data_IF_787809303719
#
_entry.id   IF_787809303719
#
_cell.length_a   1.000
_cell.length_b   1.000
_cell.length_c   1.000
_cell.angle_alpha   90.00
_cell.angle_beta   90.00
_cell.angle_gamma   90.00
#
_symmetry.space_group_name_H-M   'P 1'
#
loop_
_entity.id
_entity.type
_entity.pdbx_description
1 polymer ?
#
# COMPACT_ATOMS: atom_id res chain seq x y z
N UNK A 1 -12.77 20.65 28.19
CA UNK A 1 -12.77 20.81 26.63
C UNK A 1 -11.37 19.86 26.19
N UNK A 2 -11.66 18.51 25.50
CA UNK A 2 -10.10 17.58 25.59
C UNK A 2 -9.90 18.27 24.65
N UNK A 3 -8.24 18.82 24.29
CA UNK A 3 -7.57 18.57 22.70
C UNK A 3 -7.95 17.95 21.98
N UNK A 4 -7.87 16.68 22.06
CA UNK A 4 -8.42 15.81 20.84
C UNK A 4 -10.40 16.35 20.41
N UNK A 5 -11.03 16.42 21.14
CA UNK A 5 -12.28 16.64 21.07
C UNK A 5 -12.05 18.25 20.18
N UNK A 6 -11.48 18.63 20.53
CA UNK A 6 -11.37 20.25 19.38
C UNK A 6 -10.26 20.02 18.14
N UNK A 7 -9.07 18.89 18.03
CA UNK A 7 -9.21 18.83 16.75
C UNK A 7 -9.84 17.40 15.79
N UNK A 8 -10.73 16.98 16.52
CA UNK A 8 -12.03 15.86 16.24
C UNK A 8 -12.87 16.99 15.23
N UNK A 9 -13.55 17.84 15.89
CA UNK A 9 -14.73 19.24 15.66
C UNK A 9 -14.20 19.74 14.56
N UNK A 10 -12.96 20.34 14.33
CA UNK A 10 -12.46 20.72 13.56
C UNK A 10 -12.10 19.92 12.38
N UNK A 11 -11.65 18.28 12.49
CA UNK A 11 -11.73 17.88 11.32
C UNK A 11 -13.56 17.73 11.16
N UNK A 12 -14.28 17.15 11.34
CA UNK A 12 -15.68 16.76 11.35
C UNK A 12 -15.81 18.16 10.37
N UNK A 13 -15.58 19.48 11.06
CA UNK A 13 -16.34 20.66 9.82
C UNK A 13 -15.34 20.90 9.11
N UNK A 14 -14.02 20.42 9.01
CA UNK A 14 -13.41 20.41 7.69
C UNK A 14 -14.30 19.24 6.38
N UNK A 15 -14.42 18.38 6.98
CA UNK A 15 -14.96 16.94 6.02
C UNK A 15 -16.50 17.40 5.41
N UNK A 16 -17.22 18.52 6.67
CA UNK A 16 -18.55 18.73 5.73
C UNK A 16 -18.69 20.15 4.89
N UNK A 17 -17.53 20.91 5.34
CA UNK A 17 -17.40 22.06 4.53
C UNK A 17 -16.62 21.58 3.06
N UNK A 18 -16.09 21.02 2.56
CA UNK A 18 -15.60 20.02 1.92
C UNK A 18 -16.64 19.39 0.89
N UNK A 19 -17.41 18.83 1.66
CA UNK A 19 -18.46 17.76 0.78
C UNK A 19 -19.94 18.99 0.71
N UNK A 20 -19.67 19.87 0.83
CA UNK A 20 -21.49 20.85 0.89
C UNK A 20 -20.49 21.99 -0.27
N UNK A 21 -19.37 22.11 -0.47
CA UNK A 21 -18.88 23.40 -1.22
C UNK A 21 -17.89 22.51 -2.26
N UNK A 22 -17.54 20.98 -2.62
CA UNK A 22 -17.16 20.95 -3.44
C UNK A 22 -17.36 19.16 -3.59
N UNK A 23 -18.92 19.27 -3.43
CA UNK A 23 -19.44 18.25 -3.74
C UNK A 23 -19.59 17.81 -5.65
N UNK A 24 -19.49 19.17 -6.77
CA UNK A 24 -18.80 18.02 -8.04
C UNK A 24 -17.76 17.70 -8.12
N UNK A 25 -16.96 17.90 -7.15
CA UNK A 25 -16.02 16.88 -7.25
C UNK A 25 -15.79 15.81 -6.70
N UNK A 26 -16.89 15.27 -6.38
CA UNK A 26 -16.94 14.04 -5.59
C UNK A 26 -16.59 12.72 -6.55
N UNK A 27 -16.87 12.37 -7.48
CA UNK A 27 -15.88 11.76 -8.63
C UNK A 27 -14.46 11.57 -8.92
N UNK A 28 -13.69 12.57 -8.56
CA UNK A 28 -12.85 13.10 -8.54
C UNK A 28 -11.86 12.48 -7.22
N UNK A 29 -12.61 12.85 -6.37
CA UNK A 29 -12.16 12.59 -4.71
C UNK A 29 -12.14 11.03 -4.04
N UNK A 30 -13.21 10.49 -4.78
CA UNK A 30 -13.54 9.02 -5.22
C UNK A 30 -12.46 8.15 -5.92
N UNK A 31 -12.08 8.80 -7.09
CA UNK A 31 -10.90 8.12 -7.65
C UNK A 31 -9.54 8.22 -7.46
N UNK A 32 -9.51 8.86 -6.67
CA UNK A 32 -7.85 9.46 -6.01
C UNK A 32 -7.61 8.85 -4.90
N UNK A 33 -8.97 8.16 -4.17
CA UNK A 33 -8.65 7.87 -2.98
C UNK A 33 -8.85 6.05 -3.16
N UNK A 34 -9.15 5.46 -4.60
CA UNK A 34 -9.34 4.42 -5.02
C UNK A 34 -7.87 3.90 -5.55
N UNK A 35 -7.45 4.98 -6.04
CA UNK A 35 -5.68 4.94 -6.94
C UNK A 35 -4.79 5.00 -6.04
N UNK A 36 -5.16 5.81 -4.64
CA UNK A 36 -4.25 5.53 -3.47
C UNK A 36 -3.89 4.28 -2.81
N UNK A 37 -4.88 2.76 -3.27
CA UNK A 37 -4.99 1.78 -2.71
C UNK A 37 -3.50 1.23 -2.67
N UNK A 38 -3.17 0.55 -1.83
CA UNK A 38 -1.31 -0.09 -1.53
C UNK A 38 -1.79 -1.56 -2.73
N UNK A 39 -3.03 -1.73 -2.68
CA UNK A 39 -2.94 -3.03 -3.43
C UNK A 39 -3.32 -2.30 -5.16
N UNK A 40 -3.08 -1.17 -5.76
CA UNK A 40 -2.31 -1.00 -7.33
C UNK A 40 -1.03 -0.63 -6.62
N UNK A 41 -0.49 -0.84 -5.84
CA UNK A 41 0.65 -0.79 -5.51
C UNK A 41 1.87 -1.97 -5.95
N UNK A 42 0.89 -2.95 -5.59
CA UNK A 42 1.66 -4.51 -5.26
C UNK A 42 1.47 -4.81 -7.17
N UNK A 43 -0.17 -4.93 -7.55
CA UNK A 43 -0.89 -5.10 -9.00
C UNK A 43 -0.39 -4.02 -9.99
N UNK A 44 -0.13 -2.80 -9.83
CA UNK A 44 0.19 -2.39 -11.23
C UNK A 44 2.16 -1.31 -10.44
N UNK A 45 2.16 -0.76 -9.72
CA UNK A 45 3.59 -0.17 -9.82
C UNK A 45 4.28 -1.09 -9.30
N UNK A 46 4.23 -2.10 -8.68
CA UNK A 46 5.57 -2.74 -8.90
C UNK A 46 5.77 -3.57 -10.00
N UNK A 47 4.89 -4.03 -10.65
CA UNK A 47 5.29 -4.63 -12.39
C UNK A 47 5.54 -4.18 -13.27
N UNK A 48 5.42 -2.96 -12.89
CA UNK A 48 6.11 -1.78 -14.22
C UNK A 48 7.41 -2.04 -13.81
N UNK A 49 7.84 -1.12 -12.34
CA UNK A 49 9.16 -0.77 -11.93
C UNK A 49 10.20 -2.17 -12.24
N UNK A 50 9.33 -3.45 -11.68
CA UNK A 50 10.06 -4.29 -12.10
C UNK A 50 10.64 -4.96 -13.18
N UNK A 51 10.00 -4.33 -14.73
CA UNK A 51 10.47 -4.30 -15.83
C UNK A 51 11.22 -3.28 -16.11
N UNK A 52 11.26 -2.06 -15.63
CA UNK A 52 11.92 -1.01 -15.62
C UNK A 52 13.40 -1.15 -15.26
N UNK A 53 13.43 -1.15 -13.63
CA UNK A 53 14.03 -1.07 -12.65
C UNK A 53 14.03 -1.46 -11.61
N UNK A 54 14.38 -2.83 -11.87
CA UNK A 54 14.68 -3.49 -11.01
C UNK A 54 14.76 -3.77 -9.48
N UNK A 55 16.09 -3.21 -9.21
CA UNK A 55 16.64 -2.86 -7.52
C UNK A 55 15.53 -2.03 -7.23
N UNK A 56 15.11 -1.26 -8.03
CA UNK A 56 14.09 -0.07 -7.32
C UNK A 56 13.16 -0.75 -6.81
N UNK A 57 11.96 -1.56 -7.93
CA UNK A 57 11.03 -2.20 -7.91
C UNK A 57 10.80 -3.34 -6.43
N UNK A 58 12.53 -3.81 -5.81
CA UNK A 58 12.05 -4.70 -5.01
C UNK A 58 12.20 -3.70 -3.98
N UNK A 59 13.30 -2.75 -4.13
CA UNK A 59 12.96 -1.55 -2.83
C UNK A 59 11.96 -0.79 -2.41
N UNK A 60 10.58 -0.67 -3.44
CA UNK A 60 9.42 -0.68 -3.23
C UNK A 60 8.18 -1.84 -2.72
N UNK A 61 8.74 -2.57 -2.75
CA UNK A 61 7.73 -3.74 -2.27
C UNK A 61 8.40 -4.15 -0.88
N UNK A 62 9.73 -3.94 -0.27
CA UNK A 62 10.13 -3.47 1.02
C UNK A 62 9.72 -2.11 2.05
N UNK A 63 9.27 -1.20 1.03
CA UNK A 63 9.08 -0.03 1.32
C UNK A 63 7.38 -0.56 1.74
N UNK A 64 6.92 -0.54 0.91
CA UNK A 64 4.73 -0.81 1.18
C UNK A 64 4.64 -1.92 1.95
N UNK A 65 5.73 -3.30 1.82
CA UNK A 65 4.82 -4.14 3.30
C UNK A 65 5.38 -3.70 4.73
N UNK A 66 6.77 -3.87 4.59
CA UNK A 66 6.92 -2.98 5.97
C UNK A 66 6.36 -1.29 6.29
N UNK A 67 6.34 -0.41 5.59
CA UNK A 67 5.24 0.70 5.94
C UNK A 67 4.08 0.16 6.46
N UNK A 68 3.33 -0.41 5.37
CA UNK A 68 1.97 -0.98 6.12
C UNK A 68 2.12 -2.00 7.39
N UNK A 69 3.10 -2.84 7.94
CA UNK A 69 3.43 -3.45 8.92
C UNK A 69 3.37 -2.01 9.75
N UNK A 70 3.95 -1.26 9.87
CA UNK A 70 4.08 -0.16 10.86
C UNK A 70 2.97 0.55 10.89
N UNK A 71 2.17 0.77 10.02
CA UNK A 71 0.92 1.44 9.67
C UNK A 71 -0.44 0.98 10.88
N UNK A 72 0.21 -1.03 10.43
CA UNK A 72 -0.54 -2.05 11.34
C UNK A 72 -0.45 -1.59 13.15
N UNK A 73 1.00 -1.54 13.25
CA UNK A 73 1.60 -1.74 14.36
C UNK A 73 0.74 -0.19 15.65
N UNK A 74 1.07 0.77 14.43
CA UNK A 74 0.72 2.17 14.99
C UNK A 74 -1.23 2.17 15.27
N UNK A 75 -1.72 1.55 14.57
CA UNK A 75 -3.44 1.73 14.68
C UNK A 75 -3.97 0.41 15.83
N UNK A 76 -3.29 -0.47 16.19
CA UNK A 76 -3.26 -1.36 17.27
C UNK A 76 -2.71 -0.30 18.60
N UNK A 77 -1.88 0.82 18.94
CA UNK A 77 -1.54 1.50 19.70
C UNK A 77 -2.31 2.74 19.68
N UNK A 78 -2.75 3.63 19.04
CA UNK A 78 -2.90 4.90 19.10
C UNK A 78 -4.98 4.67 19.31
N UNK A 79 -5.32 3.60 19.06
CA UNK A 79 -6.72 3.74 18.68
C UNK A 79 -7.46 4.85 18.21
N UNK A 80 -6.98 5.15 17.31
CA UNK A 80 -7.95 6.55 16.66
C UNK A 80 -8.90 6.74 16.04
N UNK A 81 -9.97 7.34 16.28
CA UNK A 81 -10.85 7.82 15.93
C UNK A 81 -11.50 8.07 14.56
N UNK A 82 -12.30 7.68 14.24
CA UNK A 82 -13.03 8.13 12.99
C UNK A 82 -13.62 9.31 12.57
N UNK A 83 -14.44 10.04 11.57
CA UNK A 83 -15.13 10.99 11.39
C UNK A 83 -16.31 10.65 11.73
N UNK A 84 -16.87 9.39 10.92
CA UNK A 84 -17.95 9.42 10.44
C UNK A 84 -18.90 8.67 11.63
N UNK A 85 -18.30 7.87 12.77
CA UNK A 85 -18.89 7.42 13.90
C UNK A 85 -18.61 8.59 15.05
N UNK A 86 -17.20 9.24 15.11
CA UNK A 86 -17.06 10.21 16.62
C UNK A 86 -18.05 11.24 16.38
N UNK A 87 -18.55 11.79 15.21
CA UNK A 87 -19.64 12.93 15.33
C UNK A 87 -20.88 12.41 15.78
N UNK A 88 -21.02 10.68 15.48
CA UNK A 88 -22.31 10.18 16.15
C UNK A 88 -22.45 10.16 18.13
N UNK A 89 -21.38 9.69 18.25
CA UNK A 89 -20.67 9.15 19.40
C UNK A 89 -20.37 10.34 20.85
N UNK A 90 -20.30 11.58 19.99
CA UNK A 90 -19.68 12.45 20.99
C UNK A 90 -20.66 13.57 21.35
N UNK A 91 -20.20 13.79 22.90
CA UNK A 91 -21.33 15.04 23.20
C UNK A 91 -20.94 16.38 23.40
N UNK A 92 -19.65 16.86 22.15
CA UNK A 92 -19.13 18.10 22.45
C UNK A 92 -19.90 18.90 21.53
N UNK A 93 -20.98 18.22 20.79
CA UNK A 93 -21.80 19.56 20.15
C UNK A 93 -22.87 19.79 21.13
N UNK A 94 -23.16 18.86 22.02
CA UNK A 94 -24.30 19.30 23.41
C UNK A 94 -25.57 19.75 22.55
N UNK A 95 -26.61 20.37 22.91
CA UNK A 95 -27.54 20.77 22.13
C UNK A 95 -27.37 21.73 20.79
N UNK A 96 -26.38 21.57 20.33
CA UNK A 96 -26.14 21.96 18.97
C UNK A 96 -26.27 20.65 18.13
N UNK A 97 -26.84 21.33 16.99
CA UNK A 97 -27.00 20.11 15.89
C UNK A 97 -25.64 19.53 15.24
N UNK A 98 -25.45 18.40 15.27
CA UNK A 98 -24.34 17.81 14.50
C UNK A 98 -24.07 17.82 13.14
N UNK A 99 -23.14 17.96 12.52
CA UNK A 99 -22.85 18.57 11.11
C UNK A 99 -22.80 17.14 10.04
N UNK A 100 -24.04 17.16 9.18
CA UNK A 100 -23.97 16.27 8.76
C UNK A 100 -22.75 15.31 8.11
N UNK A 101 -22.43 14.32 7.80
CA UNK A 101 -21.53 14.14 7.07
C UNK A 101 -22.02 12.67 5.98
N UNK A 102 -21.43 13.01 4.72
CA UNK A 102 -21.90 12.23 3.81
C UNK A 102 -21.08 11.01 3.76
N UNK A 103 -21.77 9.41 3.61
CA UNK A 103 -20.54 8.13 3.77
C UNK A 103 -20.58 7.96 2.21
N UNK A 104 -19.75 7.13 2.00
CA UNK A 104 -19.09 6.53 0.75
C UNK A 104 -18.60 5.07 0.96
N UNK A 105 -18.52 4.14 0.17
CA UNK A 105 -17.81 3.00 0.35
C UNK A 105 -16.69 3.09 1.20
N UNK A 106 -16.08 4.03 0.36
CA UNK A 106 -14.63 4.05 1.38
C UNK A 106 -14.48 4.72 2.66
N UNK A 107 -15.65 5.05 3.20
CA UNK A 107 -15.77 5.35 4.62
C UNK A 107 -15.75 4.66 5.76
N UNK A 108 -16.58 3.56 5.23
CA UNK A 108 -16.81 2.34 6.16
C UNK A 108 -15.61 1.40 6.48
N UNK A 109 -14.71 2.03 6.34
CA UNK A 109 -13.04 0.73 6.70
C UNK A 109 -13.16 0.65 8.54
N UNK A 110 -12.87 -0.77 8.35
CA UNK A 110 -13.11 -1.27 9.45
C UNK A 110 -12.11 -1.33 10.67
N UNK A 111 -10.51 -0.61 10.01
CA UNK A 111 -9.47 -0.38 11.08
C UNK A 111 -9.51 0.85 12.33
N UNK A 112 -8.84 0.84 13.07
CA UNK A 112 -8.39 2.45 13.79
C UNK A 112 -8.29 3.32 12.83
N UNK A 113 -8.79 4.91 12.88
CA UNK A 113 -8.64 5.97 11.90
C UNK A 113 -6.65 6.46 12.13
N UNK A 114 -6.11 6.33 13.01
CA UNK A 114 -4.59 6.99 13.58
C UNK A 114 -3.47 5.51 13.17
N UNK A 115 -2.48 6.03 12.29
CA UNK A 115 -2.67 7.22 11.27
C UNK A 115 -3.48 6.23 9.72
N UNK A 116 -3.63 7.36 8.76
CA UNK A 116 -4.09 6.83 7.37
C UNK A 116 -3.40 5.84 7.17
N UNK A 117 -3.62 4.51 6.66
CA UNK A 117 -2.90 4.00 5.79
C UNK A 117 -2.59 4.40 4.07
N UNK A 118 -3.64 4.54 3.39
CA UNK A 118 -3.81 5.45 2.29
C UNK A 118 -2.75 6.66 2.14
N UNK A 119 -2.52 7.19 2.61
CA UNK A 119 -1.75 8.87 3.04
C UNK A 119 -0.42 8.17 3.42
N UNK A 120 -0.06 7.36 4.32
CA UNK A 120 1.55 6.47 4.84
C UNK A 120 1.72 5.71 3.92
N UNK A 121 0.71 4.90 2.40
CA UNK A 121 1.34 4.13 1.78
C UNK A 121 1.94 4.71 0.68
N UNK A 122 1.30 5.56 0.16
CA UNK A 122 1.07 6.43 -1.21
C UNK A 122 2.44 7.56 -0.32
N UNK A 123 2.79 8.01 0.12
CA UNK A 123 3.88 9.17 0.69
C UNK A 123 5.11 8.06 0.90
N UNK A 124 5.02 7.03 1.05
CA UNK A 124 6.41 5.99 1.25
C UNK A 124 6.75 5.48 -0.05
N UNK A 125 5.94 4.97 -0.78
CA UNK A 125 6.14 4.63 -1.82
C UNK A 125 6.37 5.11 -3.12
N UNK A 126 5.66 6.73 -3.62
CA UNK A 126 5.86 7.61 -4.22
C UNK A 126 7.04 8.27 -3.99
N UNK A 127 7.69 8.23 -2.40
CA UNK A 127 8.66 9.17 -2.11
C UNK A 127 9.99 8.47 -2.74
N UNK A 128 10.03 7.04 -2.51
CA UNK A 128 10.97 5.69 -2.92
C UNK A 128 11.00 5.93 -4.59
N UNK A 129 10.12 6.17 -5.38
CA UNK A 129 9.55 6.22 -6.47
C UNK A 129 10.74 7.03 -7.27
N UNK A 130 10.20 8.54 -6.55
CA UNK A 130 10.62 10.01 -6.80
C UNK A 130 12.09 9.95 -6.22
N UNK A 131 13.10 9.36 -5.27
CA UNK A 131 13.95 9.12 -5.24
C UNK A 131 15.22 8.61 -5.97
N UNK A 132 14.25 7.29 -6.80
CA UNK A 132 14.77 6.58 -7.92
C UNK A 132 15.32 7.20 -9.06
N UNK A 133 13.70 8.15 -9.21
CA UNK A 133 13.83 9.22 -10.40
C UNK A 133 15.32 10.29 -10.33
N UNK A 134 15.12 10.44 -9.31
CA UNK A 134 15.88 11.76 -9.29
C UNK A 134 17.10 11.23 -9.11
N UNK A 135 17.96 10.34 -8.66
CA UNK A 135 19.29 9.81 -8.63
C UNK A 135 19.01 9.22 -9.94
N UNK A 136 18.44 8.46 -10.99
CA UNK A 136 18.67 8.38 -12.20
C UNK A 136 19.21 9.49 -12.95
N UNK A 137 17.94 10.76 -13.16
CA UNK A 137 18.08 11.74 -13.73
C UNK A 137 19.25 12.83 -13.63
N UNK A 138 19.17 12.71 -12.74
CA UNK A 138 20.46 13.89 -12.18
C UNK A 138 22.07 13.27 -12.31
N UNK A 139 21.95 11.96 -12.55
CA UNK A 139 23.57 11.24 -12.82
C UNK A 139 23.78 11.52 -14.02
N UNK A 140 22.81 12.04 -14.95
CA UNK A 140 23.19 11.78 -16.83
C UNK A 140 23.10 13.38 -17.04
N UNK A 141 22.73 13.93 -16.05
CA UNK A 141 22.52 15.89 -16.72
C UNK A 141 23.77 16.62 -15.81
N UNK A 142 23.68 16.84 -17.30
CA UNK A 142 25.06 18.02 -16.88
C UNK A 142 25.05 19.53 -15.99
N UNK A 143 23.63 20.33 -16.66
CA UNK A 143 23.54 21.41 -16.42
C UNK A 143 22.99 21.34 -15.33
N UNK A 144 23.34 22.62 -14.59
CA UNK A 144 23.00 22.75 -13.06
C UNK A 144 21.43 23.23 -12.89
N UNK A 145 20.89 23.97 -14.23
CA UNK A 145 19.44 24.86 -13.88
C UNK A 145 18.63 23.41 -14.66
N UNK A 146 19.16 22.79 -15.27
CA UNK A 146 17.89 21.24 -15.46
C UNK A 146 18.12 20.60 -14.20
N UNK A 147 19.02 20.37 -13.63
CA UNK A 147 18.86 19.20 -12.08
C UNK A 147 18.09 20.06 -11.02
N UNK A 148 18.40 21.33 -11.56
CA UNK A 148 16.97 22.56 -10.49
C UNK A 148 15.81 21.82 -10.55
N UNK A 149 15.38 22.55 -11.91
CA UNK A 149 14.47 22.26 -12.49
C UNK A 149 13.39 21.25 -12.38
N UNK A 150 14.39 19.64 -12.77
CA UNK A 150 13.92 18.50 -12.82
C UNK A 150 13.63 17.97 -11.33
N UNK A 151 14.18 18.58 -10.18
CA UNK A 151 14.23 18.35 -8.69
C UNK A 151 12.94 19.11 -8.64
N UNK A 152 12.77 20.23 -8.83
CA UNK A 152 11.76 20.93 -8.24
C UNK A 152 10.49 20.72 -8.72
N UNK A 153 10.41 20.39 -9.89
CA UNK A 153 9.30 19.56 -10.44
C UNK A 153 8.65 18.35 -10.39
N UNK A 154 9.80 17.30 -10.01
CA UNK A 154 9.52 16.26 -9.30
C UNK A 154 8.94 16.38 -7.69
N UNK A 155 9.63 16.97 -6.88
CA UNK A 155 9.24 17.59 -5.61
C UNK A 155 7.57 17.91 -5.68
N UNK A 156 7.60 19.33 -6.49
CA UNK A 156 6.13 20.05 -6.25
C UNK A 156 5.13 18.50 -7.00
N UNK A 157 5.03 17.95 -7.90
CA UNK A 157 4.31 16.36 -8.60
C UNK A 157 3.91 15.50 -7.27
N UNK A 158 5.53 15.25 -6.17
CA UNK A 158 5.48 14.54 -5.23
C UNK A 158 4.04 15.31 -4.00
N UNK A 159 4.17 16.68 -3.70
CA UNK A 159 3.85 16.88 -2.48
C UNK A 159 1.73 17.33 -3.23
N UNK A 160 1.95 17.43 -4.84
CA UNK A 160 0.76 17.78 -4.94
C UNK A 160 -0.08 16.81 -5.51
N UNK A 161 0.46 15.39 -5.33
CA UNK A 161 -0.40 14.15 -5.71
C UNK A 161 -0.16 13.77 -3.76
N UNK A 162 0.40 13.84 -2.46
CA UNK A 162 -0.08 13.82 -1.24
C UNK A 162 -1.08 14.70 -1.06
N UNK A 163 -1.02 15.80 -1.23
CA UNK A 163 -2.60 16.86 -0.81
C UNK A 163 -2.93 16.37 -1.30
N UNK A 164 -3.54 15.89 -2.70
CA UNK A 164 -4.50 15.19 -3.51
C UNK A 164 -5.25 13.97 -2.37
N UNK A 165 -4.44 13.16 -2.16
CA UNK A 165 -4.94 11.83 -1.69
C UNK A 165 -4.95 11.97 -0.11
N UNK A 166 -4.71 13.22 1.17
CA UNK A 166 -4.91 13.59 2.01
C UNK A 166 -6.34 14.59 1.78
N UNK A 167 -6.36 15.19 0.92
CA UNK A 167 -8.09 15.46 0.91
C UNK A 167 -8.87 14.89 0.42
N UNK A 168 -8.28 13.57 -0.20
CA UNK A 168 -9.81 12.98 -0.52
C UNK A 168 -9.92 11.85 0.44
N UNK A 169 -9.35 11.55 1.46
CA UNK A 169 -9.28 10.71 2.55
C UNK A 169 -10.34 11.52 3.66
N UNK A 170 -9.89 12.85 3.78
CA UNK A 170 -10.74 13.89 4.58
C UNK A 170 -12.52 13.88 3.93
N UNK A 171 -12.19 14.11 2.70
CA UNK A 171 -13.57 14.62 1.66
C UNK A 171 -15.03 13.16 1.87
N UNK A 172 -13.68 11.82 1.84
CA UNK A 172 -14.94 10.53 2.28
C UNK A 172 -15.33 10.46 3.58
N UNK A 173 -14.86 10.94 4.64
CA UNK A 173 -14.77 11.17 6.49
C UNK A 173 -14.24 9.31 6.63
N UNK A 174 -12.90 9.08 6.04
CA UNK A 174 -12.34 8.31 6.38
C UNK A 174 -11.65 8.52 7.80
N UNK A 175 -10.81 9.45 7.35
CA UNK A 175 -10.03 9.84 8.29
C UNK A 175 -9.93 11.40 9.00
N UNK A 176 -9.44 11.63 9.67
CA UNK A 176 -9.27 13.71 10.45
C UNK A 176 -7.88 14.03 9.39
N UNK A 177 -7.84 15.17 9.56
CA UNK A 177 -6.84 15.87 8.42
C UNK A 177 -5.35 15.45 8.72
N UNK A 178 -5.32 15.88 11.12
CA UNK A 178 -3.92 15.31 11.82
C UNK A 178 -3.64 13.39 11.13
N UNK A 179 -4.60 12.76 11.30
CA UNK A 179 -4.33 11.60 11.05
C UNK A 179 -3.89 11.56 9.47
N UNK A 180 -3.84 12.19 8.58
CA UNK A 180 -3.54 11.90 7.45
C UNK A 180 -2.00 12.68 7.09
N UNK A 181 -1.64 13.65 7.63
CA UNK A 181 -0.34 14.68 8.08
C UNK A 181 0.54 13.38 8.96
N UNK A 182 -0.23 12.78 9.93
CA UNK A 182 0.85 11.76 10.15
C UNK A 182 1.28 10.46 9.53
N UNK A 183 0.12 10.06 8.45
CA UNK A 183 0.37 9.32 7.84
C UNK A 183 1.61 9.26 6.91
N UNK A 184 1.35 10.76 6.17
CA UNK A 184 2.66 11.28 5.44
C UNK A 184 3.65 11.36 5.90
N UNK A 185 3.77 12.08 7.13
CA UNK A 185 5.07 11.70 8.15
C UNK A 185 6.04 10.78 8.18
N UNK A 186 5.04 9.94 8.28
CA UNK A 186 5.54 8.37 9.39
C UNK A 186 5.67 7.80 7.57
N UNK A 187 4.53 8.06 6.58
CA UNK A 187 5.15 6.69 5.28
C UNK A 187 6.37 7.80 5.04
N UNK A 188 6.75 9.19 4.99
CA UNK A 188 8.22 9.11 4.21
C UNK A 188 9.19 8.88 5.18
N UNK A 189 9.40 8.60 6.47
CA UNK A 189 10.23 8.74 7.42
C UNK A 189 10.66 7.06 7.16
N UNK A 190 9.59 6.37 6.93
CA UNK A 190 9.51 4.84 6.62
C UNK A 190 10.70 4.49 5.34
N UNK A 191 9.85 5.07 4.37
CA UNK A 191 10.71 4.92 2.95
C UNK A 191 12.55 5.66 3.14
N UNK A 192 12.33 6.72 3.71
CA UNK A 192 14.05 6.98 4.12
C UNK A 192 14.52 6.25 4.57
N UNK A 193 14.40 5.54 6.36
CA UNK A 193 15.23 4.31 6.45
C UNK A 193 15.27 3.28 5.78
N UNK A 194 14.60 2.93 5.06
CA UNK A 194 14.83 1.83 3.91
C UNK A 194 15.78 1.84 2.78
N UNK A 195 15.52 3.21 3.00
CA UNK A 195 16.25 4.02 1.44
C UNK A 195 18.08 3.68 2.15
N UNK A 196 18.29 4.11 2.90
CA UNK A 196 19.85 4.45 3.79
C UNK A 196 20.09 2.89 3.91
N UNK A 197 19.13 1.79 3.98
CA UNK A 197 19.72 0.35 4.81
C UNK A 197 19.64 -0.77 3.02
N UNK A 198 21.01 -0.68 2.95
CA UNK A 198 21.31 -1.59 1.66
C UNK A 198 21.16 -2.73 2.09
N UNK A 199 21.09 -3.44 2.77
CA UNK A 199 21.06 -4.89 3.04
C UNK A 199 20.08 -5.06 2.09
N UNK A 200 18.54 -4.97 2.67
CA UNK A 200 17.43 -5.04 1.49
C UNK A 200 17.93 -5.51 -0.10
N UNK A 201 18.87 -4.97 -0.39
CA UNK A 201 19.14 -5.15 -2.06
C UNK A 201 20.36 -6.52 -2.00
N UNK A 202 20.74 -7.01 -1.11
CA UNK A 202 21.51 -8.12 -1.05
C UNK A 202 20.46 -9.28 0.13
N UNK A 203 19.49 -9.51 0.28
CA UNK A 203 19.05 -9.86 1.00
C UNK A 203 18.84 -11.49 0.32
N UNK A 204 19.58 -12.51 0.68
CA UNK A 204 19.38 -13.45 0.67
C UNK A 204 17.30 -14.25 0.67
N UNK A 205 16.36 -15.76 0.36
CA UNK A 205 15.91 -15.93 0.64
C UNK A 205 15.98 -16.29 1.94
N UNK A 206 16.61 -16.59 2.58
CA UNK A 206 16.74 -16.93 4.40
C UNK A 206 16.42 -15.08 4.87
N UNK A 207 16.73 -14.52 4.50
CA UNK A 207 16.21 -12.68 4.94
C UNK A 207 14.98 -12.49 4.99
N UNK A 208 14.34 -13.01 3.53
CA UNK A 208 12.93 -13.11 3.08
C UNK A 208 11.90 -13.77 4.51
N UNK A 209 12.24 -14.87 4.18
CA UNK A 209 11.35 -15.82 5.38
C UNK A 209 11.71 -15.35 6.64
N UNK A 210 13.22 -15.22 7.25
CA UNK A 210 12.81 -14.63 8.24
C UNK A 210 12.77 -13.15 8.84
N UNK A 211 12.42 -12.25 7.81
CA UNK A 211 11.87 -10.85 8.08
C UNK A 211 10.08 -11.23 8.23
N UNK A 212 9.94 -12.29 6.90
CA UNK A 212 8.02 -12.27 6.75
C UNK A 212 7.45 -12.77 8.17
N UNK A 213 8.66 -14.03 8.75
CA UNK A 213 8.10 -14.61 9.86
C UNK A 213 8.22 -14.06 11.69
N UNK A 214 9.19 -12.74 11.04
CA UNK A 214 9.14 -12.02 12.63
C UNK A 214 8.03 -10.72 12.60
N UNK A 215 7.60 -9.77 11.24
CA UNK A 215 6.74 -9.39 10.86
C UNK A 215 5.22 -9.92 11.22
N UNK A 216 5.16 -10.97 11.08
CA UNK A 216 4.14 -11.75 11.40
C UNK A 216 4.09 -12.24 12.54
N UNK A 217 4.61 -12.50 13.50
CA UNK A 217 4.60 -13.15 14.77
C UNK A 217 4.86 -11.95 15.66
N UNK A 218 5.41 -10.72 15.13
CA UNK A 218 5.66 -9.56 16.08
C UNK A 218 4.33 -8.80 16.13
N UNK A 219 3.39 -8.72 14.87
CA UNK A 219 2.13 -8.68 15.25
C UNK A 219 0.91 -8.98 15.75
N UNK A 220 1.29 -10.82 15.83
CA UNK A 220 0.52 -11.42 16.17
C UNK A 220 0.40 -11.56 17.65
N UNK A 221 1.75 -11.35 18.24
CA UNK A 221 2.27 -11.30 19.63
C UNK A 221 1.72 -10.19 20.08
N UNK A 222 1.32 -8.93 19.31
CA UNK A 222 1.06 -7.54 20.14
C UNK A 222 -0.56 -7.65 20.07
N UNK A 223 -1.20 -8.49 19.14
CA UNK A 223 -2.57 -8.83 19.02
C UNK A 223 -2.69 -9.02 20.47
N UNK A 224 -2.23 -10.37 20.85
CA UNK A 224 -2.37 -11.24 21.41
C UNK A 224 -2.08 -10.63 23.04
N UNK A 225 -1.01 -9.85 23.19
CA UNK A 225 -1.07 -9.42 24.47
C UNK A 225 -2.00 -7.76 24.86
N UNK A 226 -2.37 -7.13 23.70
CA UNK A 226 -3.53 -6.41 23.87
C UNK A 226 -4.76 -7.08 24.18
N UNK A 227 -5.12 -7.97 24.18
CA UNK A 227 -5.93 -8.72 24.18
C UNK A 227 -5.92 -9.56 25.45
N UNK A 228 -5.03 -9.71 26.08
CA UNK A 228 -4.64 -10.32 27.22
C UNK A 228 -4.68 -9.32 28.46
N UNK A 229 -4.82 -7.87 27.94
CA UNK A 229 -4.71 -6.87 28.70
C UNK A 229 -6.22 -6.31 29.31
N UNK A 230 -7.34 -6.66 28.02
CA UNK A 230 -8.11 -6.61 28.17
C UNK A 230 -8.76 -5.59 26.67
N UNK A 231 -8.01 -5.16 26.58
CA UNK A 231 -8.10 -4.51 24.94
C UNK A 231 -8.80 -5.02 24.11
N UNK A 232 -10.29 -4.54 23.51
CA UNK A 232 -11.23 -5.20 22.64
C UNK A 232 -10.64 -4.65 21.13
N UNK A 233 -9.70 -5.26 20.25
CA UNK A 233 -9.15 -4.96 19.20
C UNK A 233 -10.48 -5.38 17.88
N UNK A 234 -11.42 -5.46 17.95
CA UNK A 234 -12.86 -5.00 17.25
C UNK A 234 -13.60 -4.28 17.70
N UNK A 235 -13.14 -3.41 18.20
CA UNK A 235 -13.88 -2.01 18.75
C UNK A 235 -14.34 -1.06 17.59
N UNK A 236 -13.65 -0.65 16.55
CA UNK A 236 -13.65 0.03 15.26
C UNK A 236 -14.07 -0.61 14.45
N UNK A 237 -13.98 -2.30 14.79
CA UNK A 237 -15.04 -2.72 13.43
C UNK A 237 -16.37 -3.00 14.31
N UNK A 238 -16.89 -3.17 15.66
CA UNK A 238 -18.45 -2.92 15.66
C UNK A 238 -19.08 -1.63 15.58
N UNK A 239 -17.78 -0.47 15.69
CA UNK A 239 -18.05 0.54 15.48
C UNK A 239 -18.61 1.29 14.11
N UNK A 240 -18.00 0.18 13.34
CA UNK A 240 -18.12 0.58 11.77
C UNK A 240 -19.28 -0.26 11.44
N UNK A 241 -19.63 -1.26 11.67
CA UNK A 241 -21.40 -2.45 11.56
C UNK A 241 -22.07 -1.44 11.99
N UNK A 242 -21.94 -0.24 13.28
CA UNK A 242 -23.20 -0.17 13.42
C UNK A 242 -23.35 1.41 13.32
N UNK A 243 -22.12 1.84 12.62
CA UNK A 243 -22.54 3.50 12.30
C UNK A 243 -22.34 3.71 10.33
N UNK A 244 -21.90 2.71 9.96
CA UNK A 244 -21.82 2.84 8.36
C UNK A 244 -23.20 2.71 7.95
N UNK A 245 -23.47 3.67 6.70
CA UNK A 245 -25.36 3.52 6.37
C UNK A 245 -25.35 2.12 5.31
N UNK A 246 -24.25 1.71 5.22
CA UNK A 246 -24.46 0.55 4.45
C UNK A 246 -24.32 -0.73 5.13
N UNK A 247 -24.50 -1.80 5.71
CA UNK A 247 -23.54 -2.76 5.88
C UNK A 247 -22.72 -3.64 5.08
N UNK A 248 -22.71 -3.50 3.49
CA UNK A 248 -22.41 -4.41 2.68
C UNK A 248 -20.94 -3.62 2.24
N UNK A 249 -20.78 -2.07 3.07
CA UNK A 249 -19.58 -1.47 2.66
C UNK A 249 -18.78 -1.47 3.93
N UNK A 250 -18.95 -2.68 4.27
CA UNK A 250 -17.97 -2.87 6.19
C UNK A 250 -17.29 -4.37 5.43
N UNK A 251 -16.16 -4.04 5.11
CA UNK A 251 -15.29 -5.57 4.43
C UNK A 251 -13.96 -5.57 6.24
N UNK A 252 -13.95 -6.84 6.15
CA UNK A 252 -12.77 -7.86 6.61
C UNK A 252 -11.64 -7.43 5.83
N UNK A 253 -11.43 -6.91 4.55
CA UNK A 253 -10.28 -6.51 3.74
C UNK A 253 -9.91 -5.30 4.75
N UNK A 254 -10.38 -4.19 4.67
CA UNK A 254 -10.15 -3.27 5.29
C UNK A 254 -9.79 -3.63 6.64
N UNK A 255 -9.54 -4.72 7.44
CA UNK A 255 -9.25 -4.90 8.99
C UNK A 255 -7.70 -4.72 8.69
N UNK A 256 -6.72 -4.31 10.12
CA UNK A 256 -5.69 -4.74 10.07
C UNK A 256 -4.62 -6.09 10.03
N UNK A 257 -5.59 -6.61 10.32
CA UNK A 257 -4.92 -8.35 10.29
C UNK A 257 -4.85 -8.62 9.06
N UNK A 258 -5.80 -8.63 7.78
CA UNK A 258 -5.63 -8.63 6.93
C UNK A 258 -4.90 -8.01 5.81
N UNK A 259 -4.42 -6.98 6.07
CA UNK A 259 -3.26 -6.35 5.75
C UNK A 259 -1.94 -6.96 6.01
N UNK A 260 -2.26 -7.24 7.22
CA UNK A 260 -0.60 -8.42 8.31
C UNK A 260 -0.36 -9.19 7.01
N UNK A 261 -1.49 -10.55 6.93
CA UNK A 261 -1.19 -11.42 6.19
C UNK A 261 -1.20 -10.91 4.26
N UNK A 262 -1.49 -10.25 3.80
CA UNK A 262 -1.23 -10.08 2.34
C UNK A 262 0.05 -9.31 2.27
N UNK A 263 0.53 -8.47 3.31
CA UNK A 263 1.95 -7.62 2.97
C UNK A 263 2.68 -8.64 3.43
N UNK A 264 2.98 -9.86 4.50
CA UNK A 264 4.10 -10.71 4.93
C UNK A 264 3.47 -11.95 3.69
N UNK A 265 3.05 -12.08 3.43
CA UNK A 265 2.89 -12.96 1.67
C UNK A 265 3.05 -12.33 0.64
N UNK A 266 3.36 -10.76 0.31
CA UNK A 266 3.52 -9.90 -0.55
C UNK A 266 5.40 -10.24 -0.71
N UNK A 267 5.83 -9.78 0.42
CA UNK A 267 7.26 -9.93 0.75
C UNK A 267 7.84 -11.53 0.95
N UNK A 268 6.86 -12.50 0.98
CA UNK A 268 7.73 -13.77 1.52
C UNK A 268 7.65 -14.27 -0.49
N UNK A 269 6.75 -13.88 -1.42
CA UNK A 269 6.58 -14.37 -2.09
C UNK A 269 7.69 -13.55 -3.45
N UNK A 270 7.91 -12.28 -3.21
CA UNK A 270 9.14 -11.88 -3.49
C UNK A 270 10.37 -12.35 -3.28
N UNK A 271 10.40 -12.75 -1.91
CA UNK A 271 11.96 -13.88 -1.48
C UNK A 271 11.35 -15.19 -2.42
N UNK A 272 10.83 -15.69 -2.39
CA UNK A 272 10.25 -16.89 -3.82
C UNK A 272 10.91 -16.59 -5.21
N UNK A 273 10.32 -15.57 -5.32
CA UNK A 273 10.09 -14.93 -6.97
C UNK A 273 12.02 -14.75 -7.27
N UNK A 274 12.19 -14.41 -6.61
CA UNK A 274 13.71 -13.65 -6.86
C UNK A 274 15.02 -14.98 -7.11
N UNK A 275 14.87 -16.12 -5.84
CA UNK A 275 15.19 -16.95 -5.13
C UNK A 275 15.53 -18.47 -6.20
N UNK A 276 14.41 -18.67 -6.73
CA UNK A 276 13.39 -19.68 -7.34
C UNK A 276 14.32 -20.04 -8.69
N UNK A 277 14.54 -21.29 -8.47
CA UNK A 277 15.43 -22.10 -10.11
C UNK A 277 15.07 -21.23 -11.72
N UNK A 278 13.64 -20.79 -12.19
CA UNK A 278 12.65 -20.48 -12.76
C UNK A 278 13.06 -19.24 -13.38
N UNK A 279 13.46 -18.00 -11.72
CA UNK A 279 14.43 -16.65 -12.34
C UNK A 279 15.70 -16.80 -12.41
N UNK A 280 16.52 -17.62 -11.75
CA UNK A 280 18.26 -18.00 -12.11
C UNK A 280 17.88 -18.60 -13.67
N UNK A 281 16.86 -19.21 -14.19
CA UNK A 281 17.37 -19.73 -15.73
C UNK A 281 16.82 -18.63 -16.53
N UNK A 282 15.87 -17.72 -16.62
CA UNK A 282 15.98 -16.48 -17.28
C UNK A 282 16.89 -16.08 -17.06
N UNK A 283 17.26 -15.57 -15.92
CA UNK A 283 18.85 -14.39 -15.80
C UNK A 283 20.20 -15.19 -16.88
N UNK A 284 19.50 -16.17 -16.38
CA UNK A 284 21.03 -16.87 -17.94
C UNK A 284 21.30 -16.87 -19.13
N UNK A 285 19.58 -16.93 -19.23
CA UNK A 285 19.47 -16.56 -21.44
C UNK A 285 19.16 -15.38 -21.61
N UNK A 286 19.01 -14.64 -20.61
CA UNK A 286 18.65 -13.20 -20.79
C UNK A 286 20.29 -12.50 -21.13
N UNK A 287 21.14 -12.77 -20.18
CA UNK A 287 22.55 -12.86 -20.34
C UNK A 287 23.16 -12.92 -21.50
N UNK A 288 22.60 -14.01 -22.44
CA UNK A 288 23.18 -14.98 -23.83
C UNK A 288 22.55 -13.92 -24.54
N UNK A 289 21.62 -12.82 -24.78
CA UNK A 289 20.94 -12.18 -25.58
C UNK A 289 20.99 -10.52 -25.04
N UNK A 290 21.87 -9.99 -25.43
CA UNK A 290 22.54 -8.36 -25.74
C UNK A 290 21.08 -7.47 -26.45
N UNK A 291 20.68 -8.11 -27.51
CA UNK A 291 19.89 -7.53 -28.38
C UNK A 291 18.76 -6.70 -28.52
N UNK A 292 17.99 -7.76 -27.57
CA UNK A 292 16.18 -7.41 -27.73
C UNK A 292 15.58 -7.19 -26.32
N UNK A 293 16.40 -6.64 -25.61
CA UNK A 293 15.88 -5.98 -24.03
C UNK A 293 14.76 -5.52 -23.95
N UNK A 294 14.12 -4.59 -24.68
CA UNK A 294 12.83 -3.69 -24.82
C UNK A 294 11.68 -4.12 -24.81
N UNK A 295 11.74 -4.60 -26.21
CA UNK A 295 11.06 -5.72 -26.89
C UNK A 295 10.87 -7.06 -25.70
N UNK A 296 10.99 -7.63 -25.40
CA UNK A 296 10.93 -8.20 -23.93
C UNK A 296 10.47 -7.65 -23.24
N UNK A 297 10.99 -6.36 -22.47
CA UNK A 297 10.34 -6.38 -21.62
C UNK A 297 9.05 -5.72 -21.64
N UNK A 298 9.08 -4.98 -22.48
CA UNK A 298 6.99 -4.78 -22.82
C UNK A 298 6.01 -6.26 -22.90
N UNK A 299 6.77 -7.09 -23.81
CA UNK A 299 5.74 -8.25 -23.18
C UNK A 299 5.67 -8.48 -21.88
N UNK A 300 7.37 -9.03 -21.18
CA UNK A 300 6.72 -9.45 -19.94
C UNK A 300 5.74 -8.65 -19.56
N UNK A 301 6.33 -7.51 -19.01
CA UNK A 301 5.18 -6.05 -18.40
C UNK A 301 3.67 -6.10 -19.11
N UNK A 302 3.26 -6.38 -20.57
CA UNK A 302 2.26 -6.53 -20.65
C UNK A 302 1.27 -7.43 -20.73
N UNK A 303 2.34 -8.83 -20.50
CA UNK A 303 1.53 -10.16 -20.00
C UNK A 303 1.55 -10.68 -18.47
N UNK A 304 2.17 -9.52 -17.97
CA UNK A 304 1.95 -9.83 -16.41
C UNK A 304 1.18 -8.77 -15.64
N UNK A 305 0.70 -7.76 -16.32
CA UNK A 305 -0.65 -7.26 -16.18
C UNK A 305 -1.37 -7.28 -16.17
N UNK A 306 -2.02 -8.23 -17.70
CA UNK A 306 -3.01 -9.32 -18.20
C UNK A 306 -3.20 -10.22 -16.63
N UNK A 307 -2.29 -10.47 -16.97
CA UNK A 307 -2.63 -12.15 -15.99
C UNK A 307 -2.79 -11.61 -14.37
N UNK A 308 -2.02 -10.71 -14.21
CA UNK A 308 -2.63 -10.50 -12.70
C UNK A 308 -3.74 -9.95 -12.70
N UNK A 309 -4.33 -9.19 -13.55
CA UNK A 309 -5.95 -8.54 -13.39
C UNK A 309 -6.76 -9.37 -13.49
N UNK A 310 -6.32 -10.34 -14.14
CA UNK A 310 -7.48 -11.31 -14.73
C UNK A 310 -7.52 -12.66 -13.78
N UNK A 311 -6.23 -12.86 -12.24
CA UNK A 311 -5.90 -13.27 -11.28
C UNK A 311 -6.93 -12.75 -10.43
N UNK A 312 -6.49 -11.46 -10.27
CA UNK A 312 -7.29 -10.40 -9.16
C UNK A 312 -8.89 -10.52 -9.26
N UNK A 313 -9.31 -10.44 -10.51
CA UNK A 313 -10.89 -10.66 -10.51
C UNK A 313 -11.39 -12.37 -10.77
N UNK A 314 -10.63 -13.27 -10.88
CA UNK A 314 -10.94 -14.74 -10.57
C UNK A 314 -10.63 -15.20 -9.16
N UNK A 315 -9.77 -14.47 -8.68
CA UNK A 315 -9.67 -14.92 -7.27
C UNK A 315 -9.74 -14.24 -5.77
N UNK A 316 -11.00 -14.40 -5.41
CA UNK A 316 -11.27 -13.53 -4.49
C UNK A 316 -11.36 -14.26 -2.99
N UNK A 317 -10.66 -14.41 -2.01
CA UNK A 317 -10.56 -15.00 -0.66
C UNK A 317 -12.15 -15.29 -0.52
N UNK A 318 -12.29 -16.05 0.38
CA UNK A 318 -13.84 -16.47 1.33
C UNK A 318 -13.77 -15.72 2.35
N UNK A 319 -14.99 -15.42 2.31
CA UNK A 319 -15.37 -14.70 3.84
C UNK A 319 -15.65 -15.74 4.75
N UNK A 320 -16.30 -17.00 4.25
CA UNK A 320 -17.07 -17.81 5.58
C UNK A 320 -16.19 -18.57 6.32
N UNK A 321 -15.12 -18.35 5.84
CA UNK A 321 -13.93 -19.00 7.54
C UNK A 321 -13.01 -17.79 7.74
N UNK A 322 -13.12 -16.96 8.56
CA UNK A 322 -11.74 -15.96 8.82
C UNK A 322 -10.42 -16.68 8.79
N UNK A 323 -9.77 -17.72 9.44
CA UNK A 323 -8.58 -18.64 8.94
C UNK A 323 -8.49 -19.15 7.85
N UNK A 324 -9.50 -19.62 6.46
CA UNK A 324 -9.52 -19.28 5.10
C UNK A 324 -9.12 -18.39 4.81
N UNK A 325 -9.60 -17.31 4.79
CA UNK A 325 -9.50 -15.89 4.29
C UNK A 325 -8.44 -15.28 4.71
N UNK A 326 -7.76 -15.49 5.84
CA UNK A 326 -6.20 -14.57 6.05
C UNK A 326 -5.21 -15.98 5.01
N UNK A 327 -5.65 -17.25 5.48
CA UNK A 327 -4.87 -17.86 4.31
C UNK A 327 -4.38 -17.79 2.83
N UNK A 328 -5.79 -17.72 2.06
CA UNK A 328 -6.01 -17.05 0.77
C UNK A 328 -5.35 -15.99 0.30
N UNK A 329 -5.36 -14.86 1.71
CA UNK A 329 -4.81 -13.42 1.09
C UNK A 329 -3.93 -13.54 1.14
N UNK A 330 -2.74 -14.30 2.24
CA UNK A 330 -1.28 -14.61 1.78
C UNK A 330 -1.07 -15.20 0.81
N UNK A 331 -1.81 -16.31 0.28
CA UNK A 331 -1.80 -17.00 -0.78
C UNK A 331 -1.69 -15.93 -2.14
N UNK A 332 -2.68 -15.54 -2.21
CA UNK A 332 -3.12 -14.50 -3.60
C UNK A 332 -1.88 -13.45 -3.35
N UNK A 333 -1.22 -12.90 -2.47
CA UNK A 333 -0.56 -11.60 -2.61
C UNK A 333 1.41 -12.26 -2.44
N UNK A 334 1.67 -13.58 -2.31
CA UNK A 334 2.37 -14.47 -2.25
C UNK A 334 2.74 -14.51 -3.95
N UNK A 335 1.65 -14.77 -5.35
CA UNK A 335 1.42 -14.95 -6.03
C UNK A 335 2.05 -13.89 -6.96
N UNK A 336 1.51 -12.85 -6.46
CA UNK A 336 1.89 -11.38 -7.42
C UNK A 336 3.40 -11.25 -8.00
N UNK A 337 4.35 -10.89 -6.96
CA UNK A 337 5.43 -10.85 -7.27
C UNK A 337 6.06 -12.63 -7.94
N UNK A 338 5.59 -13.31 -7.10
CA UNK A 338 6.04 -14.84 -7.82
C UNK A 338 5.80 -14.97 -9.43
N UNK A 339 4.70 -14.49 -9.46
CA UNK A 339 4.24 -14.56 -11.07
C UNK A 339 5.35 -13.28 -11.87
N UNK A 340 5.33 -11.97 -11.42
CA UNK A 340 6.26 -10.95 -12.26
C UNK A 340 7.11 -11.50 -11.78
N UNK A 341 8.24 -11.79 -11.36
CA UNK A 341 9.31 -11.71 -10.82
C UNK A 341 9.95 -13.46 -12.06
N UNK A 342 8.60 -14.02 -11.96
CA UNK A 342 9.31 -15.35 -11.98
C UNK A 342 8.86 -16.74 -13.19
N UNK A 343 7.99 -16.40 -12.52
CA UNK A 343 6.76 -17.07 -13.86
C UNK A 343 6.24 -16.72 -15.16
N UNK A 344 5.80 -15.34 -15.33
CA UNK A 344 5.60 -14.64 -16.49
C UNK A 344 6.87 -14.78 -17.37
N UNK A 345 8.25 -13.99 -16.78
CA UNK A 345 9.19 -13.85 -18.02
C UNK A 345 9.34 -15.30 -17.95
N UNK A 346 10.05 -16.41 -17.14
CA UNK A 346 10.12 -17.41 -17.65
C UNK A 346 9.11 -18.43 -18.81
N UNK A 347 7.89 -18.60 -18.37
CA UNK A 347 6.82 -18.10 -19.85
C UNK A 347 7.08 -17.77 -21.35
N UNK A 348 7.29 -16.60 -21.08
CA UNK A 348 7.67 -15.57 -22.25
C UNK A 348 8.96 -15.91 -22.80
N UNK A 349 9.88 -16.40 -22.37
CA UNK A 349 11.41 -16.82 -22.41
C UNK A 349 11.30 -18.02 -23.30
N UNK A 350 10.49 -19.10 -22.34
CA UNK A 350 9.90 -20.52 -23.59
C UNK A 350 9.28 -20.34 -24.55
N UNK A 351 8.13 -19.25 -24.96
CA UNK A 351 7.30 -19.24 -25.69
C UNK A 351 7.85 -18.43 -27.38
N UNK A 352 8.93 -17.69 -26.37
CA UNK A 352 9.85 -16.92 -27.46
C UNK A 352 11.03 -18.12 -28.20
N UNK A 353 10.52 -19.62 -27.77
CA UNK A 353 11.88 -20.17 -28.62
C UNK A 353 13.10 -20.32 -27.81
N UNK A 354 13.35 -19.66 -27.20
CA UNK A 354 14.60 -19.81 -25.95
C UNK A 354 15.22 -20.59 -25.43
N UNK A 355 15.39 -21.84 -26.52
CA UNK A 355 15.95 -23.16 -25.86
C UNK A 355 17.17 -22.58 -25.56
N UNK A 356 17.55 -22.97 -24.19
CA UNK A 356 18.91 -22.71 -23.67
C UNK A 356 19.90 -23.57 -24.86
N UNK A 357 20.85 -22.96 -25.28
CA UNK A 357 22.10 -23.88 -26.12
C UNK A 357 22.41 -24.58 -25.05
N UNK A 358 22.66 -26.01 -24.47
CA UNK A 358 23.40 -26.93 -24.39
C UNK A 358 24.43 -26.34 -23.74
N UNK A 359 24.94 -25.60 -22.89
CA UNK A 359 26.47 -25.47 -22.89
C UNK A 359 27.08 -26.78 -22.57
N UNK A 360 27.88 -27.32 -23.98
CA UNK A 360 28.67 -28.68 -24.14
C UNK A 360 29.80 -27.91 -23.47
#
# INVERSE_FOLDING_TARGET
LNVMDLLHSFGVSSTHYMQTHFSHFQGYFLSVSMAADLHNTFFLLFPIWFHVQRVEAIQLVWVAAVGDWVNLMLKWLLFGERPYWWVQETDYYGNYSKPLIEQFPMTCETGPGSPSGHAMGTAAVYYTMMSALLATVLKNEQYQIKKWCVRVSLWTLFWSVQVCVCLSRVFVAAHFPHQVIAGVVIGILVAETLRRTQQIYKAGLHSYLLTSLLLLCLALLLNLFLQLIGMNLLWSVNKALYWCHRAEWVSVDTSPLASLFRNTGTLLGLGLGLHCPLHAQVNRMAFARRSEGTIYRLICLSATLVLLQLFDSAFRPSVHSGALFYLMSFCKSAMVPLATVAIVPYCVTAALGYKGQKLL
#
